data_IF_068721876901
#
_entry.id   IF_068721876901
#
_cell.length_a   1.000
_cell.length_b   1.000
_cell.length_c   1.000
_cell.angle_alpha   90.00
_cell.angle_beta   90.00
_cell.angle_gamma   90.00
#
_symmetry.space_group_name_H-M   'P 1'
#
loop_
_entity.id
_entity.type
_entity.pdbx_description
1 polymer ?
#
# COMPACT_ATOMS: atom_id res chain seq x y z
N UNK A 1 -2.09 13.87 6.23
CA UNK A 1 -0.86 14.24 5.61
C UNK A 1 -0.28 13.21 6.37
N UNK A 2 -0.10 12.21 7.06
CA UNK A 2 0.52 11.20 7.51
C UNK A 2 1.58 10.19 6.95
N UNK A 3 1.05 9.58 5.72
CA UNK A 3 1.37 8.86 4.82
C UNK A 3 2.60 9.78 4.04
N UNK A 4 2.20 10.51 3.89
CA UNK A 4 4.18 11.52 3.34
C UNK A 4 5.07 11.56 4.25
N UNK A 5 4.88 11.37 5.44
CA UNK A 5 5.77 11.68 6.51
C UNK A 5 6.47 10.15 6.48
N UNK A 6 5.77 9.73 6.93
CA UNK A 6 6.49 8.04 6.97
C UNK A 6 7.35 7.85 6.01
N UNK A 7 6.52 8.03 4.49
CA UNK A 7 7.75 7.99 3.71
C UNK A 7 8.95 8.65 3.30
N UNK A 8 8.76 9.84 3.88
CA UNK A 8 10.03 10.96 4.19
C UNK A 8 11.48 10.54 5.23
N UNK A 9 10.57 9.47 6.28
CA UNK A 9 11.37 8.61 6.85
C UNK A 9 12.09 7.38 6.41
N UNK A 10 11.84 7.30 5.46
CA UNK A 10 12.05 5.76 4.66
C UNK A 10 11.47 4.51 4.91
N UNK A 11 10.22 4.97 4.96
CA UNK A 11 9.56 3.49 5.41
C UNK A 11 8.92 2.84 4.10
N UNK A 12 9.51 1.71 4.49
CA UNK A 12 9.30 0.71 2.98
C UNK A 12 7.87 0.43 2.86
N UNK A 13 7.09 0.87 1.74
CA UNK A 13 6.12 0.90 1.60
C UNK A 13 5.40 -0.45 1.09
N UNK A 14 6.61 -1.59 0.65
CA UNK A 14 5.72 -2.62 0.56
C UNK A 14 5.92 -3.72 1.12
N UNK A 15 6.23 -3.67 2.73
CA UNK A 15 5.96 -4.17 3.80
C UNK A 15 4.59 -4.82 3.53
N UNK A 16 4.26 -6.03 4.52
CA UNK A 16 2.61 -6.45 4.36
C UNK A 16 2.49 -7.11 5.80
N UNK A 17 1.39 -6.76 6.55
CA UNK A 17 0.85 -7.45 7.65
C UNK A 17 0.88 -9.35 7.62
N UNK A 18 0.41 -9.76 8.50
CA UNK A 18 0.19 -11.06 8.64
C UNK A 18 -1.16 -11.77 7.69
N UNK A 19 -1.29 -11.00 6.94
CA UNK A 19 -2.20 -11.65 5.62
C UNK A 19 -1.59 -11.26 4.27
N UNK A 20 -0.48 -10.64 4.47
CA UNK A 20 0.00 -9.99 3.13
C UNK A 20 -0.33 -8.93 2.44
N UNK A 21 -1.28 -8.42 2.64
CA UNK A 21 -1.58 -7.31 2.74
C UNK A 21 -0.58 -5.83 3.01
N UNK A 22 -0.14 -5.35 2.04
CA UNK A 22 0.64 -4.33 1.76
C UNK A 22 -0.06 -3.03 1.82
N UNK A 23 0.12 -1.78 2.85
CA UNK A 23 -0.05 -0.56 2.22
C UNK A 23 -1.15 -0.10 1.63
N UNK A 24 -0.48 -0.44 0.30
CA UNK A 24 -1.68 -0.26 -0.97
C UNK A 24 -2.97 -1.23 -1.13
N UNK A 25 -3.04 -1.87 -0.90
CA UNK A 25 -3.70 -3.15 -0.12
C UNK A 25 -5.05 -2.67 0.31
N UNK A 26 -4.90 -2.10 1.56
CA UNK A 26 -5.23 -1.21 2.52
C UNK A 26 -5.64 -0.45 2.27
N UNK A 27 -4.94 0.88 1.49
CA UNK A 27 -5.82 1.90 0.95
C UNK A 27 -6.55 1.78 -0.26
N UNK A 28 -6.73 1.08 -0.94
CA UNK A 28 -7.28 0.52 -2.04
C UNK A 28 -8.80 0.03 -1.17
N UNK A 29 -8.72 -0.99 -0.28
CA UNK A 29 -9.69 -1.56 0.18
C UNK A 29 -10.62 -0.38 1.01
N UNK A 30 -9.83 0.97 1.26
CA UNK A 30 -10.93 1.33 2.37
C UNK A 30 -10.92 2.88 1.45
N UNK A 31 -10.94 2.74 0.11
CA UNK A 31 -10.85 3.86 -0.85
C UNK A 31 -10.36 5.15 -0.88
N UNK A 32 -8.89 5.38 0.04
CA UNK A 32 -8.16 6.02 0.04
C UNK A 32 -7.07 6.63 -0.83
N UNK A 33 -7.84 6.99 -1.64
CA UNK A 33 -7.17 7.66 -3.67
C UNK A 33 -6.09 9.04 -2.70
N UNK A 34 -5.89 9.78 -1.42
CA UNK A 34 -4.64 10.05 -1.42
C UNK A 34 -4.05 9.95 -0.91
N UNK A 35 -4.08 8.52 -0.18
CA UNK A 35 -3.26 7.63 0.84
C UNK A 35 -2.46 6.63 -0.50
N UNK A 36 -3.34 6.42 -1.43
CA UNK A 36 -2.64 5.49 -2.61
C UNK A 36 -2.24 5.92 -3.63
N UNK A 37 -2.09 7.49 -4.18
CA UNK A 37 -1.52 8.56 -5.07
C UNK A 37 0.21 8.68 -4.24
N UNK A 38 -0.24 8.53 -3.12
CA UNK A 38 1.27 8.61 -2.46
C UNK A 38 2.13 7.76 -1.97
N UNK A 39 1.67 6.38 -2.01
CA UNK A 39 2.38 4.93 -2.06
C UNK A 39 2.63 4.92 -3.03
N UNK A 40 1.88 5.01 -4.57
CA UNK A 40 2.41 4.57 -5.92
C UNK A 40 3.30 5.71 -5.82
N UNK A 41 3.51 6.63 -6.04
CA UNK A 41 4.63 7.44 -5.83
C UNK A 41 5.79 7.44 -4.88
N UNK A 42 5.67 6.53 -4.11
CA UNK A 42 6.65 6.08 -3.37
C UNK A 42 7.08 4.50 -3.12
N UNK A 43 6.93 3.84 -5.08
CA UNK A 43 7.06 2.69 -5.40
C UNK A 43 6.60 1.46 -4.89
N UNK A 44 5.20 2.00 -4.15
CA UNK A 44 4.20 0.77 -4.22
C UNK A 44 4.49 -0.29 -5.25
N UNK A 45 4.04 -1.45 -5.09
CA UNK A 45 4.46 -2.49 -6.17
C UNK A 45 2.17 -2.50 -5.85
N UNK A 46 1.74 -2.21 -7.18
CA UNK A 46 0.71 -2.92 -7.33
C UNK A 46 0.16 -3.56 -8.02
N UNK A 47 1.21 -4.43 -8.39
CA UNK A 47 1.08 -6.22 -8.58
C UNK A 47 1.41 -7.33 -7.83
N UNK A 48 1.57 -6.85 -6.23
CA UNK A 48 2.19 -7.26 -5.28
C UNK A 48 1.02 -8.05 -4.81
N UNK A 49 1.20 -9.40 -4.86
CA UNK A 49 0.12 -10.29 -4.27
C UNK A 49 -0.13 -10.54 -2.70
N UNK A 50 -1.03 -10.66 -1.93
CA UNK A 50 -1.26 -10.99 -0.57
C UNK A 50 -0.98 -12.61 -0.53
N UNK A 51 -1.25 -13.14 0.83
CA UNK A 51 -1.25 -14.60 0.84
C UNK A 51 -2.59 -15.45 0.53
N UNK A 52 -3.61 -14.53 -0.41
CA UNK A 52 -4.85 -15.19 -0.76
C UNK A 52 -4.52 -14.78 -2.19
N UNK A 53 -3.37 -14.54 -3.24
CA UNK A 53 -3.55 -14.43 -4.26
C UNK A 53 -3.89 -12.80 -4.92
N UNK A 54 -4.50 -12.15 -3.81
CA UNK A 54 -4.66 -10.91 -4.76
C UNK A 54 -4.46 -10.03 -4.42
N UNK A 55 -4.25 -8.93 -5.97
CA UNK A 55 -3.30 -7.60 -5.50
C UNK A 55 -4.16 -6.21 -5.16
N UNK A 56 -3.71 -5.06 -4.68
CA UNK A 56 -4.44 -3.74 -4.39
C UNK A 56 -5.90 -4.00 -5.16
N UNK A 57 -5.73 -4.10 -6.60
CA UNK A 57 -6.70 -4.09 -8.16
C UNK A 57 -8.20 -4.64 -7.28
N UNK A 58 -7.92 -5.44 -6.65
CA UNK A 58 -8.73 -6.52 -6.14
C UNK A 58 -9.77 -5.94 -5.27
N UNK A 59 -9.60 -5.61 -4.28
CA UNK A 59 -9.91 -4.38 -3.97
C UNK A 59 -10.74 -2.75 -4.04
#
# INVERSE_FOLDING_TARGET
EIVGLLLECGADVNIADEDGDTPLHIATMKGKTRAMKKLLRGNADPNKKNKMGYTPFHY
#
